data_IF_052420132434
#
_entry.id   IF_052420132434
#
_cell.length_a   1.000
_cell.length_b   1.000
_cell.length_c   1.000
_cell.angle_alpha   90.00
_cell.angle_beta   90.00
_cell.angle_gamma   90.00
#
_symmetry.space_group_name_H-M   'P 1'
#
loop_
_entity.id
_entity.type
_entity.pdbx_description
1 polymer ?
#
# COMPACT_ATOMS: atom_id res chain seq x y z
N UNK A 1 0.52 10.41 1.88
CA UNK A 1 0.05 8.45 1.95
C UNK A 1 0.32 8.31 3.77
N UNK A 2 -0.69 7.56 4.46
CA UNK A 2 -0.50 7.14 5.60
C UNK A 2 -0.70 5.80 5.25
N UNK A 3 -0.23 4.58 6.23
CA UNK A 3 0.10 3.16 5.94
C UNK A 3 0.02 2.67 7.68
N UNK A 4 -1.30 2.13 7.75
CA UNK A 4 -0.48 1.66 9.53
C UNK A 4 -0.49 0.15 9.22
N UNK A 5 0.33 -0.06 10.06
CA UNK A 5 1.17 -1.58 10.33
C UNK A 5 0.55 -2.50 11.89
N UNK A 6 0.13 -3.19 12.01
CA UNK A 6 0.04 -3.44 13.52
C UNK A 6 1.20 -4.31 13.97
N UNK A 7 1.32 -4.47 15.77
CA UNK A 7 3.15 -4.87 16.34
C UNK A 7 3.36 -6.17 15.78
N UNK A 8 1.87 -7.03 15.30
CA UNK A 8 2.06 -7.83 14.58
C UNK A 8 3.07 -8.02 13.15
N UNK A 9 3.64 -6.79 12.91
CA UNK A 9 3.35 -6.90 11.80
C UNK A 9 2.88 -7.09 10.14
N UNK A 10 1.76 -6.73 10.70
CA UNK A 10 0.47 -7.04 9.64
C UNK A 10 0.22 -5.22 9.08
N UNK A 11 -0.36 -5.20 7.57
CA UNK A 11 -0.60 -4.16 7.19
C UNK A 11 -2.08 -4.06 7.52
N UNK A 12 -2.75 -3.11 8.35
CA UNK A 12 -4.24 -2.62 8.83
C UNK A 12 -4.77 -1.95 7.40
N UNK A 13 -4.40 -1.26 7.27
CA UNK A 13 -5.23 -0.34 5.90
C UNK A 13 -4.15 0.48 5.81
N UNK A 14 -4.36 1.24 4.17
CA UNK A 14 -3.70 2.41 3.38
C UNK A 14 -4.87 3.34 3.58
N UNK A 15 -4.56 4.57 3.55
CA UNK A 15 -5.21 5.77 3.61
C UNK A 15 -4.19 6.72 2.29
N UNK A 16 -4.92 7.38 1.48
CA UNK A 16 -4.31 8.36 0.47
C UNK A 16 -4.83 9.71 0.82
N UNK A 17 -3.73 10.51 1.07
CA UNK A 17 -4.31 11.78 1.88
C UNK A 17 -4.41 12.71 0.92
N UNK A 18 -3.57 12.73 0.00
CA UNK A 18 -3.60 13.71 -0.99
C UNK A 18 -2.75 13.10 -2.10
N UNK A 19 -3.68 13.12 -3.27
CA UNK A 19 -2.83 13.02 -4.79
C UNK A 19 -3.17 14.01 -5.97
N UNK A 20 -2.69 13.70 -6.97
CA UNK A 20 -3.14 14.93 -8.20
C UNK A 20 -3.21 14.23 -9.17
N UNK A 21 -3.85 12.93 -9.17
CA UNK A 21 -3.76 11.83 -10.37
C UNK A 21 -5.46 12.03 -11.03
N UNK A 22 -5.24 11.25 -12.28
CA UNK A 22 -6.50 11.89 -13.70
C UNK A 22 -7.66 11.17 -12.92
N UNK A 23 -8.67 12.08 -12.48
CA UNK A 23 -9.63 11.34 -12.21
C UNK A 23 -10.47 10.73 -12.85
N UNK A 24 -11.29 9.02 -12.36
CA UNK A 24 -11.83 8.03 -13.07
C UNK A 24 -10.40 7.16 -13.69
N UNK A 25 -9.64 7.69 -13.11
CA UNK A 25 -8.49 6.38 -13.68
C UNK A 25 -7.60 6.16 -12.45
N UNK A 26 -6.36 6.87 -12.15
CA UNK A 26 -5.22 6.49 -10.99
C UNK A 26 -5.98 7.05 -9.41
N UNK A 27 -7.22 8.57 -10.01
CA UNK A 27 -7.93 8.44 -8.24
C UNK A 27 -8.78 7.20 -7.82
N UNK A 28 -9.01 6.45 -8.76
CA UNK A 28 -10.15 4.92 -8.30
C UNK A 28 -8.36 4.60 -7.19
N UNK A 29 -7.57 4.79 -7.18
CA UNK A 29 -6.51 4.22 -5.74
C UNK A 29 -7.25 4.44 -4.31
N UNK A 30 -8.17 5.87 -4.32
CA UNK A 30 -8.65 6.44 -3.27
C UNK A 30 -10.34 5.33 -3.21
N UNK A 31 -10.29 4.49 -3.44
CA UNK A 31 -11.80 3.79 -3.49
C UNK A 31 -11.26 2.45 -2.41
N UNK A 32 -12.13 1.83 -1.53
CA UNK A 32 -12.03 0.50 -1.14
C UNK A 32 -11.50 -0.56 -2.14
N UNK A 33 -12.09 -0.77 -3.06
CA UNK A 33 -11.89 -2.04 -4.00
C UNK A 33 -10.24 -2.25 -4.42
N UNK A 34 -9.12 -0.93 -4.53
CA UNK A 34 -8.07 -0.93 -4.21
C UNK A 34 -7.69 -1.08 -2.72
N UNK A 35 -7.83 -0.20 -1.82
CA UNK A 35 -7.15 -0.35 -0.90
C UNK A 35 -7.25 -1.41 0.37
N UNK A 36 -8.13 -1.91 0.18
CA UNK A 36 -9.09 -3.37 0.81
C UNK A 36 -7.53 -4.68 0.89
N UNK A 37 -6.94 -4.46 -0.47
CA UNK A 37 -6.08 -5.44 -0.94
C UNK A 37 -4.78 -5.35 -0.67
N UNK A 38 -4.55 -4.46 0.47
CA UNK A 38 -2.84 -4.33 1.50
C UNK A 38 -3.49 -4.83 2.96
N UNK A 39 -5.05 -4.49 2.92
CA UNK A 39 -5.23 -4.90 4.29
C UNK A 39 -5.18 -6.44 4.34
N UNK A 40 -4.00 -7.02 5.98
CA UNK A 40 -4.27 -8.23 6.59
C UNK A 40 -2.77 -8.97 5.62
N UNK A 41 -2.41 -8.02 4.95
CA UNK A 41 -1.02 -8.38 4.24
C UNK A 41 0.54 -8.35 5.11
N UNK A 42 1.00 -9.76 5.34
CA UNK A 42 2.10 -9.30 6.05
C UNK A 42 3.50 -8.55 5.44
N UNK A 43 3.66 -7.46 6.52
CA UNK A 43 4.71 -6.36 6.50
C UNK A 43 5.94 -7.08 6.52
N UNK A 44 5.70 -8.42 5.95
CA UNK A 44 7.56 -9.00 6.54
C UNK A 44 8.24 -8.81 4.97
N UNK A 45 7.82 -9.19 3.77
CA UNK A 45 8.47 -8.60 2.36
C UNK A 45 7.41 -7.77 1.73
N UNK A 46 8.48 -7.29 0.69
CA UNK A 46 8.08 -6.34 -0.58
C UNK A 46 6.88 -6.78 -0.93
N UNK A 47 5.07 -6.22 -1.34
CA UNK A 47 4.06 -6.42 -2.06
C UNK A 47 4.27 -5.75 -3.56
N UNK A 48 3.80 -6.85 -4.30
CA UNK A 48 4.57 -6.66 -5.56
C UNK A 48 2.68 -6.69 -6.63
N UNK A 49 2.74 -5.53 -7.71
CA UNK A 49 1.92 -5.81 -8.16
C UNK A 49 1.39 -6.35 -9.54
N UNK A 50 0.29 -7.05 -9.64
CA UNK A 50 0.21 -8.50 -10.41
C UNK A 50 0.12 -9.82 -9.51
N UNK A 51 0.97 -9.67 -8.31
CA UNK A 51 0.98 -10.95 -7.53
C UNK A 51 0.03 -11.01 -5.99
N UNK A 52 0.75 -10.12 -5.67
CA UNK A 52 0.09 -9.56 -4.15
C UNK A 52 -1.01 -8.72 -4.01
N UNK A 53 -0.91 -7.18 -5.03
CA UNK A 53 -2.10 -6.70 -5.46
C UNK A 53 -2.71 -6.13 -6.75
N UNK A 54 -3.99 -6.51 -7.10
CA UNK A 54 -4.33 -6.58 -8.20
C UNK A 54 -4.06 -5.01 -8.96
N UNK A 55 -3.54 -4.86 -10.62
CA UNK A 55 -3.27 -3.45 -10.62
C UNK A 55 -4.85 -2.80 -11.11
N UNK A 56 -5.29 -1.60 -11.30
CA UNK A 56 -6.34 -1.02 -11.72
C UNK A 56 -5.87 -0.56 -13.02
N UNK A 57 -6.85 -1.41 -14.04
CA UNK A 57 -7.08 -1.27 -15.56
C UNK A 57 -7.07 -0.01 -15.72
N UNK A 58 -5.82 0.70 -16.42
CA UNK A 58 -5.87 1.71 -16.94
C UNK A 58 -5.05 2.77 -15.95
N UNK A 59 -4.72 2.16 -14.84
CA UNK A 59 -3.78 3.29 -14.22
C UNK A 59 -2.74 2.35 -13.36
N UNK A 60 -1.98 1.56 -13.98
CA UNK A 60 -1.14 0.83 -14.06
C UNK A 60 0.48 1.33 -13.12
N UNK A 61 0.37 2.68 -13.39
CA UNK A 61 1.38 3.16 -12.80
C UNK A 61 0.83 4.01 -11.78
N UNK A 62 -0.32 4.60 -11.60
CA UNK A 62 -0.92 4.70 -10.07
C UNK A 62 -0.59 2.95 -8.87
N UNK A 63 -1.19 2.32 -9.71
CA UNK A 63 -1.15 0.77 -8.93
C UNK A 63 0.12 1.06 -7.96
N UNK A 64 1.43 0.70 -9.09
CA UNK A 64 2.50 0.83 -8.50
C UNK A 64 3.48 1.59 -7.66
N UNK A 65 2.87 3.12 -7.74
CA UNK A 65 3.02 4.11 -7.03
C UNK A 65 2.47 4.19 -5.48
N UNK A 66 1.57 3.64 -5.43
CA UNK A 66 0.96 3.13 -4.38
C UNK A 66 1.37 1.90 -3.64
N UNK A 67 1.44 1.24 -4.41
CA UNK A 67 2.26 -0.28 -3.65
C UNK A 67 4.06 -0.15 -3.61
N UNK A 68 4.36 0.89 -4.10
CA UNK A 68 5.59 1.51 -3.69
C UNK A 68 5.91 2.05 -2.35
N UNK A 69 4.64 3.06 -1.96
CA UNK A 69 4.84 3.80 -0.99
C UNK A 69 4.48 2.87 0.17
N UNK A 70 3.86 2.36 0.05
CA UNK A 70 3.73 0.83 1.18
C UNK A 70 4.24 0.32 1.76
N UNK A 71 5.62 -0.46 0.58
CA UNK A 71 6.56 -0.71 0.54
C UNK A 71 7.67 0.09 1.54
N UNK A 72 7.89 1.19 1.18
CA UNK A 72 8.57 2.12 1.70
C UNK A 72 7.79 2.13 3.53
N UNK A 73 6.88 1.90 3.53
CA UNK A 73 6.21 1.49 5.46
C UNK A 73 6.60 0.58 5.61
N UNK A 74 6.96 -0.82 5.01
CA UNK A 74 7.43 -1.87 5.71
C UNK A 74 8.37 -2.10 5.34
N UNK A 75 9.35 -1.46 4.79
CA UNK A 75 10.98 -1.48 4.76
C UNK A 75 11.19 -0.86 6.22
N UNK A 76 10.43 0.83 5.97
CA UNK A 76 10.71 1.37 7.94
C UNK A 76 10.68 0.59 8.83
N UNK A 77 9.39 0.26 8.61
CA UNK A 77 8.96 -0.86 10.10
C UNK A 77 9.99 -1.97 10.02
N UNK A 78 10.38 -2.40 9.17
CA UNK A 78 11.19 -3.99 9.50
C UNK A 78 12.69 -3.17 9.74
N UNK A 79 13.15 -2.02 9.24
CA UNK A 79 14.77 -1.62 9.93
C UNK A 79 14.65 -1.13 11.07
N UNK A 80 13.75 -0.23 11.28
CA UNK A 80 13.63 0.59 12.30
C UNK A 80 13.00 0.12 13.77
N UNK A 81 11.48 -0.91 13.37
CA UNK A 81 10.39 -0.74 14.84
C UNK A 81 10.56 -2.51 14.97
N UNK A 82 10.76 -3.39 13.78
CA UNK A 82 10.51 -4.37 14.27
C UNK A 82 11.56 -5.20 15.18
N UNK A 83 12.66 -4.40 15.15
CA UNK A 83 13.98 -4.71 16.11
C UNK A 83 13.60 -4.01 17.86
N UNK A 84 12.71 -3.35 17.90
CA UNK A 84 12.31 -2.60 19.40
C UNK A 84 11.67 -3.03 20.34
N UNK A 85 12.20 -4.49 20.63
CA UNK A 85 11.08 -4.85 21.63
C UNK A 85 12.57 -5.19 22.93
#
# INVERSE_FOLDING_TARGET
>A
MMVGISTEGKVEGVKILAHTETPGLGSNAEKPKFKVQFKGKPALKELAVGTDIQAMTGSTITSKAVTNGVNTAIKFYNAQLKGAK
#
